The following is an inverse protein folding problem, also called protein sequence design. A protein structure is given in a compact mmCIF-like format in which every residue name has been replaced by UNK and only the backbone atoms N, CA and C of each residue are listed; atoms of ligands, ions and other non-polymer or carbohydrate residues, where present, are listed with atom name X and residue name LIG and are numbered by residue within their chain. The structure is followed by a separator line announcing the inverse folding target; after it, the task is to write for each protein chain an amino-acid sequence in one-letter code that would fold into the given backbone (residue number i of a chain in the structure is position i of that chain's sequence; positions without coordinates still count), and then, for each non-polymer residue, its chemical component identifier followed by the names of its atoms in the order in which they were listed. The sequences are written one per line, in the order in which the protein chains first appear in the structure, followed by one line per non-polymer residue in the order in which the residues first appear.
data_IF_570499644914
#
_entry.id   IF_570499644914
#
_cell.length_a   1.000
_cell.length_b   1.000
_cell.length_c   1.000
_cell.angle_alpha   90.00
_cell.angle_beta   90.00
_cell.angle_gamma   90.00
#
_symmetry.space_group_name_H-M   'P 1'
#
loop_
_entity.id
_entity.type
_entity.pdbx_description
1 polymer ?
#
# COMPACT_ATOMS: atom_id res chain seq x y z
N UNK A 1 -1.20 11.97 -21.40
CA UNK A 1 -1.41 12.53 -20.14
C UNK A 1 -2.44 12.89 -19.29
N UNK A 2 -2.51 12.59 -18.24
CA UNK A 2 -4.17 12.63 -17.78
C UNK A 2 -4.03 13.76 -16.89
N UNK A 3 -4.11 14.82 -17.06
CA UNK A 3 -4.07 16.14 -16.89
C UNK A 3 -5.13 16.46 -15.59
N UNK A 4 -5.02 15.44 -14.92
CA UNK A 4 -5.93 15.21 -13.47
C UNK A 4 -5.11 15.54 -11.99
N UNK A 5 -5.87 16.04 -10.82
CA UNK A 5 -5.34 16.02 -10.16
C UNK A 5 -5.62 14.77 -8.90
N UNK A 6 -5.42 13.91 -8.65
CA UNK A 6 -5.68 12.79 -7.68
C UNK A 6 -6.10 12.86 -6.16
N UNK A 7 -7.38 13.31 -5.74
CA UNK A 7 -7.60 13.68 -4.55
C UNK A 7 -8.31 11.99 -3.78
N UNK A 8 -7.87 12.06 -2.90
CA UNK A 8 -8.02 11.05 -1.40
C UNK A 8 -7.99 11.12 -0.50
N UNK A 9 -8.87 10.40 0.34
CA UNK A 9 -8.25 10.41 2.19
C UNK A 9 -6.81 10.80 2.66
N UNK A 10 -5.72 9.77 1.28
CA UNK A 10 -4.31 10.23 1.92
C UNK A 10 -3.88 11.40 1.39
N UNK A 11 -4.44 11.95 0.23
CA UNK A 11 -3.49 13.53 -0.60
C UNK A 11 -4.12 14.60 0.53
N UNK A 12 -3.37 15.56 -0.15
CA UNK A 12 -3.50 16.97 0.53
C UNK A 12 -5.39 17.47 -0.08
N UNK A 13 -6.14 18.39 0.59
CA UNK A 13 -7.05 19.26 -0.09
C UNK A 13 -7.02 19.62 -1.90
N UNK A 14 -5.62 20.07 -1.89
CA UNK A 14 -5.51 20.03 -3.29
C UNK A 14 -4.82 19.54 -4.84
N UNK A 15 -5.11 18.40 -4.20
CA UNK A 15 -4.67 17.26 -4.60
C UNK A 15 -3.45 16.93 -4.80
N UNK A 16 -2.59 15.88 -5.89
CA UNK A 16 -1.57 15.61 -6.53
C UNK A 16 -1.62 15.40 -7.42
N UNK A 17 -0.94 15.97 -8.45
CA UNK A 17 -0.52 15.85 -10.01
C UNK A 17 -0.36 14.96 -10.59
N UNK A 18 -0.84 14.10 -11.45
CA UNK A 18 -0.62 12.62 -11.95
C UNK A 18 0.50 12.50 -13.18
N UNK A 19 1.14 12.17 -12.98
CA UNK A 19 2.49 12.46 -13.88
C UNK A 19 2.42 10.94 -14.52
N UNK A 20 2.10 9.69 -13.91
CA UNK A 20 1.95 8.54 -14.65
C UNK A 20 1.28 7.73 -13.85
N UNK A 21 -0.09 6.56 -14.72
CA UNK A 21 -0.16 5.17 -14.63
C UNK A 21 0.18 4.11 -14.39
N UNK A 22 0.35 3.17 -13.78
CA UNK A 22 -0.08 1.73 -14.21
C UNK A 22 -1.33 1.34 -14.85
N UNK A 23 -0.86 0.43 -15.64
CA UNK A 23 -1.69 -0.44 -16.22
C UNK A 23 -1.44 -2.36 -16.31
N UNK A 24 -2.38 -2.56 -15.63
CA UNK A 24 -2.41 -3.97 -15.55
C UNK A 24 -4.22 -4.82 -15.36
N UNK A 25 -3.37 -5.91 -15.38
CA UNK A 25 -4.65 -6.93 -15.50
C UNK A 25 -5.33 -7.39 -14.36
N UNK A 26 -6.81 -6.88 -14.36
CA UNK A 26 -7.55 -7.07 -13.01
C UNK A 26 -7.47 -8.95 -12.31
N UNK A 27 -7.54 -9.24 -11.55
CA UNK A 27 -7.26 -10.28 -10.91
C UNK A 27 -8.08 -10.35 -9.96
N UNK A 28 -8.95 -11.53 -9.39
CA UNK A 28 -9.54 -11.67 -8.30
C UNK A 28 -8.83 -12.48 -7.40
N UNK A 29 -8.86 -11.89 -5.82
CA UNK A 29 -8.71 -11.90 -4.66
C UNK A 29 -8.88 -13.22 -4.08
N UNK A 30 -9.03 -14.14 -4.16
CA UNK A 30 -9.38 -15.66 -3.45
C UNK A 30 -9.07 -14.99 -1.66
N UNK A 31 -7.92 -14.97 -1.61
CA UNK A 31 -8.18 -14.46 -0.19
C UNK A 31 -6.25 -13.00 0.37
N UNK A 32 -6.73 -12.68 1.18
CA UNK A 32 -5.71 -11.45 1.73
C UNK A 32 -5.18 -12.07 2.83
N UNK A 33 -3.74 -11.75 2.83
CA UNK A 33 -3.13 -11.60 4.21
C UNK A 33 -2.13 -10.33 4.28
N UNK A 34 -1.87 -9.85 5.53
CA UNK A 34 -0.73 -8.64 5.79
C UNK A 34 0.60 -9.61 5.97
N UNK A 35 1.82 -9.41 4.90
CA UNK A 35 3.02 -9.83 5.01
C UNK A 35 3.99 -8.20 5.30
N UNK A 36 5.01 -8.04 5.66
CA UNK A 36 6.13 -7.16 5.81
C UNK A 36 7.26 -7.70 6.27
N UNK A 37 8.20 -7.03 5.98
CA UNK A 37 10.04 -7.62 6.27
C UNK A 37 9.98 -6.12 6.39
N UNK A 38 10.69 -5.90 8.19
CA UNK A 38 11.03 -4.71 8.83
C UNK A 38 12.42 -4.59 8.96
N UNK A 39 13.44 -3.76 9.38
CA UNK A 39 14.36 -4.23 10.54
C UNK A 39 14.16 -3.73 11.66
N UNK A 40 14.13 -5.13 12.40
CA UNK A 40 13.60 -4.34 13.92
C UNK A 40 14.94 -4.19 14.94
N UNK A 41 14.80 -2.68 15.62
CA UNK A 41 15.53 -2.31 16.56
C UNK A 41 15.80 -3.13 17.71
N UNK A 42 14.77 -4.07 18.22
CA UNK A 42 15.22 -4.62 19.70
C UNK A 42 16.01 -6.10 19.24
N UNK A 43 15.31 -6.70 18.20
CA UNK A 43 16.07 -7.74 17.44
C UNK A 43 17.52 -7.49 16.56
N UNK A 44 17.77 -6.32 16.39
CA UNK A 44 18.92 -5.93 15.75
C UNK A 44 19.41 -6.37 14.38
N UNK A 45 17.96 -6.67 13.49
CA UNK A 45 18.07 -7.25 12.48
C UNK A 45 16.67 -7.49 11.58
N UNK A 46 16.85 -8.02 10.52
CA UNK A 46 15.49 -8.31 9.77
C UNK A 46 14.35 -9.39 10.57
N UNK A 47 12.66 -8.72 10.52
CA UNK A 47 12.34 -9.40 11.27
C UNK A 47 10.76 -9.47 10.11
N UNK A 48 10.32 -10.76 10.17
CA UNK A 48 8.90 -11.27 9.29
C UNK A 48 7.79 -11.08 10.01
N UNK A 49 6.68 -9.75 9.67
CA UNK A 49 5.35 -9.54 10.49
C UNK A 49 4.47 -9.98 9.31
N UNK A 50 3.26 -10.81 9.75
CA UNK A 50 2.57 -11.33 9.25
C UNK A 50 0.93 -11.69 9.83
N UNK A 51 -0.20 -11.52 9.28
CA UNK A 51 -1.18 -11.36 9.93
C UNK A 51 -2.15 -12.20 8.86
N UNK A 52 -3.45 -12.86 9.57
CA UNK A 52 -3.70 -13.33 8.38
C UNK A 52 -4.90 -12.56 8.17
N UNK A 53 -5.47 -11.42 8.87
CA UNK A 53 -6.10 -10.44 8.05
C UNK A 53 -5.59 -9.37 7.18
N UNK A 54 -5.40 -9.97 5.95
CA UNK A 54 -5.01 -8.83 4.87
C UNK A 54 -5.80 -7.80 4.81
N UNK A 55 -5.79 -6.89 3.79
CA UNK A 55 -6.80 -5.57 3.48
C UNK A 55 -7.29 -4.61 4.53
N UNK A 56 -6.83 -4.66 5.89
CA UNK A 56 -7.11 -3.64 6.82
C UNK A 56 -5.33 -3.11 7.05
N UNK A 57 -6.01 -1.83 8.59
CA UNK A 57 -4.99 -1.57 9.12
C UNK A 57 -4.73 -2.10 9.97
N UNK A 58 -2.96 -2.52 9.67
CA UNK A 58 -2.27 -3.35 10.91
C UNK A 58 -2.01 -3.04 11.89
N UNK A 59 -2.30 -1.68 12.55
CA UNK A 59 -2.37 -1.08 13.86
C UNK A 59 -4.01 -1.26 14.40
#
# INVERSE_FOLDING_TARGET
MVKYRLVTKQTPPEGVEVQKVMVAEALDIARETYLAILLDRAYGGAVLMGSPMGGVDIE
#
